data_IF_917987224931
#
_entry.id   IF_917987224931
#
_cell.length_a   1.000
_cell.length_b   1.000
_cell.length_c   1.000
_cell.angle_alpha   90.00
_cell.angle_beta   90.00
_cell.angle_gamma   90.00
#
_symmetry.space_group_name_H-M   'P 1'
#
loop_
_entity.id
_entity.type
_entity.pdbx_description
1 polymer ?
#
# COMPACT_ATOMS: atom_id res chain seq x y z
N UNK A 1 11.92 -13.24 -13.46
CA UNK A 1 10.92 -12.91 -12.10
C UNK A 1 9.27 -12.13 -12.59
N UNK A 2 8.14 -13.21 -11.92
CA UNK A 2 7.49 -12.34 -12.31
C UNK A 2 6.80 -11.31 -11.79
N UNK A 3 6.44 -10.11 -12.23
CA UNK A 3 5.91 -8.76 -11.89
C UNK A 3 4.52 -8.35 -12.04
N UNK A 4 3.67 -7.82 -11.07
CA UNK A 4 2.69 -7.43 -10.95
C UNK A 4 2.07 -6.79 -12.51
N UNK A 5 3.03 -5.56 -12.88
CA UNK A 5 3.08 -4.91 -13.96
C UNK A 5 2.95 -5.89 -15.27
N UNK A 6 3.03 -6.73 -15.04
CA UNK A 6 3.05 -7.98 -16.27
C UNK A 6 1.39 -8.28 -16.57
N UNK A 7 0.43 -7.92 -15.59
CA UNK A 7 -0.75 -8.24 -15.82
C UNK A 7 -1.69 -7.72 -15.29
N UNK A 8 -1.08 -6.66 -14.62
CA UNK A 8 -1.58 -4.95 -14.81
C UNK A 8 -3.18 -4.24 -15.17
N UNK A 9 -2.69 -4.68 -16.72
CA UNK A 9 -3.63 -3.71 -17.47
C UNK A 9 -4.92 -5.05 -18.00
N UNK A 10 -4.72 -6.29 -17.47
CA UNK A 10 -5.68 -7.09 -17.69
C UNK A 10 -6.27 -7.34 -15.88
N UNK A 11 -5.56 -6.90 -15.07
CA UNK A 11 -6.73 -6.76 -13.56
C UNK A 11 -7.59 -5.91 -13.83
N UNK A 12 -7.34 -4.56 -14.79
CA UNK A 12 -7.87 -3.49 -14.80
C UNK A 12 -9.02 -3.88 -15.67
N UNK A 13 -8.78 -4.56 -16.63
CA UNK A 13 -10.16 -4.70 -18.24
C UNK A 13 -10.74 -5.62 -17.31
N UNK A 14 -10.46 -6.80 -16.72
CA UNK A 14 -11.44 -7.57 -16.07
C UNK A 14 -12.19 -6.93 -14.97
N UNK A 15 -11.91 -5.46 -14.23
CA UNK A 15 -12.57 -4.95 -13.30
C UNK A 15 -11.82 -5.25 -11.92
N UNK A 16 -10.57 -6.21 -11.40
CA UNK A 16 -10.70 -6.85 -10.49
C UNK A 16 -10.27 -5.59 -9.32
N UNK A 17 -10.12 -4.23 -9.39
CA UNK A 17 -9.74 -3.25 -8.58
C UNK A 17 -10.85 -2.22 -8.11
N UNK A 18 -12.24 -2.68 -8.95
CA UNK A 18 -13.35 -2.62 -8.26
C UNK A 18 -14.57 -3.40 -7.37
N UNK A 19 -13.82 -4.47 -7.16
CA UNK A 19 -13.88 -6.02 -6.55
C UNK A 19 -13.50 -5.46 -5.11
N UNK A 20 -11.82 -5.18 -5.06
CA UNK A 20 -10.82 -5.20 -3.91
C UNK A 20 -10.36 -4.21 -3.83
N UNK A 21 -10.19 -3.77 -2.43
CA UNK A 21 -9.73 -2.60 -1.82
C UNK A 21 -7.71 -3.09 -2.13
N UNK A 22 -7.22 -1.73 -2.87
CA UNK A 22 -6.04 -2.12 -3.17
C UNK A 22 -5.25 -0.86 -2.86
N UNK A 23 -4.24 -1.09 -2.53
CA UNK A 23 -3.39 0.21 -2.36
C UNK A 23 -2.15 0.43 -2.66
N UNK A 24 -1.34 0.74 -3.98
CA UNK A 24 -0.07 1.21 -3.62
C UNK A 24 0.80 2.13 -2.88
N UNK A 25 1.91 1.19 -2.18
CA UNK A 25 2.50 1.78 -0.68
C UNK A 25 3.81 2.49 -1.71
N UNK A 26 4.09 3.93 -1.39
CA UNK A 26 5.19 4.48 -2.38
C UNK A 26 6.28 4.96 -1.48
N UNK A 27 5.92 5.36 -0.36
CA UNK A 27 7.04 6.09 0.50
C UNK A 27 6.74 5.90 1.62
N UNK A 28 7.97 5.92 2.84
CA UNK A 28 7.96 6.52 4.39
C UNK A 28 7.97 7.63 4.29
N UNK A 29 7.06 8.52 5.23
CA UNK A 29 7.42 9.76 5.19
C UNK A 29 8.69 10.26 6.36
N UNK A 30 9.25 11.22 6.01
CA UNK A 30 10.29 11.50 7.29
C UNK A 30 9.47 11.79 8.62
N UNK A 31 10.20 11.94 9.76
CA UNK A 31 9.63 12.55 10.52
C UNK A 31 9.22 14.05 10.60
N UNK A 32 10.22 14.52 9.95
CA UNK A 32 9.86 15.95 9.87
C UNK A 32 8.67 16.38 9.12
N UNK A 33 8.29 15.21 8.36
CA UNK A 33 6.96 15.61 7.77
C UNK A 33 5.83 14.75 8.30
N UNK A 34 5.74 14.53 9.29
CA UNK A 34 5.06 14.20 9.95
C UNK A 34 4.55 14.73 11.62
N UNK A 35 5.71 16.37 11.36
CA UNK A 35 5.62 16.97 12.52
C UNK A 35 5.12 18.43 11.97
N UNK A 36 4.61 18.47 10.53
CA UNK A 36 4.20 19.36 9.86
C UNK A 36 2.30 19.48 9.87
N UNK A 37 1.76 19.01 10.54
CA UNK A 37 0.41 18.78 10.44
C UNK A 37 -0.36 18.55 12.32
N UNK A 38 -1.67 18.25 12.02
CA UNK A 38 -2.33 17.81 12.91
C UNK A 38 -2.31 16.31 13.17
N UNK A 39 -1.43 15.29 12.77
CA UNK A 39 -1.39 14.28 12.44
C UNK A 39 -1.97 13.39 13.84
N UNK A 40 -2.29 12.34 13.85
CA UNK A 40 -2.61 11.28 15.33
C UNK A 40 -0.76 11.25 15.60
N UNK A 41 -0.76 10.54 16.77
CA UNK A 41 0.11 10.12 17.77
C UNK A 41 0.52 8.48 17.16
N UNK A 42 1.40 8.55 17.32
CA UNK A 42 1.84 6.75 17.15
C UNK A 42 1.24 6.32 18.28
N UNK A 43 0.27 5.39 18.53
CA UNK A 43 0.14 4.66 19.89
C UNK A 43 0.83 3.61 20.15
N UNK A 44 1.28 2.44 19.23
CA UNK A 44 2.07 1.64 19.61
C UNK A 44 3.30 1.30 18.12
N UNK A 45 4.46 0.67 18.39
CA UNK A 45 5.02 -0.09 17.26
C UNK A 45 4.37 -0.77 16.11
N UNK A 46 3.23 -0.84 16.03
CA UNK A 46 2.39 -1.72 15.05
C UNK A 46 1.82 -0.65 13.85
N UNK A 47 1.87 0.50 14.22
CA UNK A 47 1.38 2.24 13.68
C UNK A 47 2.13 2.35 12.88
N UNK A 48 2.17 2.48 11.28
CA UNK A 48 3.21 3.11 10.71
C UNK A 48 2.39 4.11 9.63
N UNK A 49 2.76 5.08 9.16
CA UNK A 49 2.43 6.14 8.31
C UNK A 49 3.21 6.06 6.93
N UNK A 50 2.36 5.62 6.06
CA UNK A 50 3.43 5.35 4.95
C UNK A 50 1.70 6.69 3.73
N UNK A 51 2.95 7.05 2.99
CA UNK A 51 2.20 7.45 1.07
C UNK A 51 1.65 6.13 0.63
N UNK A 52 0.04 6.04 0.43
CA UNK A 52 -0.48 5.25 -0.25
C UNK A 52 -1.61 5.72 -1.45
N UNK A 53 -1.79 5.31 -2.31
CA UNK A 53 -2.34 5.76 -3.87
C UNK A 53 -3.38 4.83 -3.95
N UNK A 54 -4.83 4.88 -4.08
CA UNK A 54 -6.06 4.02 -4.65
C UNK A 54 -5.83 4.04 -5.92
N UNK A 55 -6.60 3.00 -6.23
CA UNK A 55 -6.54 2.67 -7.66
C UNK A 55 -8.24 2.66 -8.49
N UNK A 56 -8.70 2.03 -8.67
CA UNK A 56 -10.36 2.30 -8.68
C UNK A 56 -11.61 2.49 -7.58
N UNK A 57 -11.07 2.09 -6.54
CA UNK A 57 -11.68 2.34 -5.51
C UNK A 57 -11.61 3.18 -4.41
N UNK A 58 -12.93 3.95 -3.79
CA UNK A 58 -12.67 4.71 -2.51
C UNK A 58 -12.17 3.70 -1.38
N UNK A 59 -11.09 3.99 -1.02
CA UNK A 59 -10.73 3.46 0.21
C UNK A 59 -11.03 3.45 1.51
N UNK A 60 -11.93 3.61 2.57
CA UNK A 60 -12.50 4.04 3.46
C UNK A 60 -11.45 3.88 5.02
N UNK A 61 -11.49 4.38 5.72
CA UNK A 61 -10.88 4.16 7.25
C UNK A 61 -11.41 3.09 7.64
N UNK A 62 -10.80 1.94 8.42
CA UNK A 62 -11.25 1.04 8.57
C UNK A 62 -11.07 -0.12 7.76
N UNK A 63 -10.91 0.06 6.62
CA UNK A 63 -10.71 -1.11 5.37
C UNK A 63 -9.57 -2.12 6.22
N UNK A 64 -9.46 -3.27 5.63
CA UNK A 64 -8.94 -4.65 6.47
C UNK A 64 -7.80 -4.66 5.09
N UNK A 65 -7.09 -5.38 5.12
CA UNK A 65 -6.11 -5.87 4.37
C UNK A 65 -5.54 -7.12 4.58
N UNK A 66 -4.84 -8.19 4.06
CA UNK A 66 -4.59 -9.32 4.65
C UNK A 66 -3.39 -9.73 3.68
N UNK A 67 -2.89 -8.93 2.59
CA UNK A 67 -1.55 -9.72 2.02
C UNK A 67 -0.34 -7.81 1.76
N UNK A 68 1.05 -8.21 1.54
CA UNK A 68 1.92 -7.19 1.09
C UNK A 68 2.53 -8.18 -0.13
N UNK A 69 2.77 -7.38 -1.15
CA UNK A 69 3.69 -7.83 -1.99
C UNK A 69 4.54 -7.32 -2.56
N UNK A 70 5.39 -7.46 -3.60
CA UNK A 70 6.44 -6.25 -4.62
C UNK A 70 5.97 -5.86 -5.78
N UNK A 71 5.70 -5.11 -5.38
CA UNK A 71 5.40 -4.90 -7.10
C UNK A 71 6.32 -5.37 -8.30
N UNK A 72 7.59 -5.49 -7.88
CA UNK A 72 8.68 -6.35 -9.28
C UNK A 72 8.39 -7.51 -8.67
N UNK A 73 8.36 -8.38 -7.63
CA UNK A 73 8.82 -9.44 -7.35
C UNK A 73 7.32 -10.20 -6.66
N UNK A 74 6.69 -10.44 -7.48
CA UNK A 74 5.29 -10.88 -6.65
C UNK A 74 5.52 -12.07 -5.27
N UNK A 75 6.48 -13.04 -6.00
CA UNK A 75 6.61 -14.18 -4.80
C UNK A 75 7.43 -13.65 -3.43
N UNK A 76 7.75 -12.30 -3.41
CA UNK A 76 8.01 -11.61 -2.06
C UNK A 76 7.02 -10.96 -1.68
N UNK A 77 6.29 -11.88 -0.77
CA UNK A 77 4.66 -11.44 -0.10
C UNK A 77 4.61 -12.08 0.82
N UNK A 78 4.04 -11.14 1.87
CA UNK A 78 4.24 -11.52 3.20
C UNK A 78 2.34 -11.15 3.41
N UNK A 79 2.17 -12.38 4.05
CA UNK A 79 0.80 -12.57 4.87
C UNK A 79 0.79 -11.47 6.07
N UNK A 80 -0.13 -10.88 6.01
CA UNK A 80 -0.64 -9.49 7.33
C UNK A 80 -1.63 -9.93 7.68
N UNK A 81 -1.96 -9.22 8.73
CA UNK A 81 -3.39 -8.32 8.50
C UNK A 81 -3.49 -6.90 9.05
N UNK A 82 -3.47 -6.12 8.37
CA UNK A 82 -3.49 -4.85 8.41
C UNK A 82 -4.95 -4.06 8.41
N UNK A 83 -5.00 -2.35 9.13
CA UNK A 83 -5.97 -1.94 9.20
C UNK A 83 -5.74 -0.52 8.88
N UNK A 84 -6.64 -0.10 7.92
CA UNK A 84 -5.92 1.12 7.50
C UNK A 84 -6.62 2.31 8.63
N UNK A 85 -6.03 3.08 9.95
CA UNK A 85 -6.70 3.97 10.83
C UNK A 85 -6.80 5.39 10.36
N UNK A 86 -6.05 5.88 9.67
CA UNK A 86 -6.44 7.46 9.07
C UNK A 86 -5.67 7.50 8.02
N UNK A 87 -6.40 8.85 7.33
CA UNK A 87 -6.04 9.24 6.14
C UNK A 87 -5.69 10.18 5.95
N UNK A 88 -4.81 10.91 5.53
CA UNK A 88 -4.88 13.02 5.19
C UNK A 88 -4.20 13.34 3.67
N UNK A 89 -4.83 13.57 2.73
CA UNK A 89 -4.37 13.94 1.46
C UNK A 89 -3.52 15.59 1.55
N UNK A 90 -3.48 15.83 3.09
CA UNK A 90 -2.86 17.16 3.25
C UNK A 90 -2.81 16.77 4.51
N UNK A 91 -1.11 17.15 5.38
CA UNK A 91 -0.96 17.06 7.29
C UNK A 91 -2.27 18.31 7.87
N UNK A 92 -2.91 18.13 7.30
CA UNK A 92 -3.43 19.19 8.23
C UNK A 92 -5.31 18.98 8.01
N UNK A 93 -5.54 18.12 6.93
CA UNK A 93 -7.02 17.56 7.14
C UNK A 93 -6.89 16.30 6.90
N UNK A 94 -7.49 15.67 7.68
CA UNK A 94 -8.01 14.01 7.86
C UNK A 94 -9.26 13.83 6.73
N UNK A 95 -9.39 12.59 6.23
CA UNK A 95 -10.21 12.43 5.34
C UNK A 95 -11.01 11.34 5.65
N UNK A 96 -12.30 10.51 5.66
CA UNK A 96 -12.85 9.43 6.06
C UNK A 96 -12.58 8.23 5.11
N UNK A 97 -11.88 8.48 4.03
CA UNK A 97 -11.61 7.81 2.55
C UNK A 97 -10.78 8.11 1.67
N UNK A 98 -10.16 7.80 0.76
CA UNK A 98 -9.15 8.31 -0.07
C UNK A 98 -9.80 7.95 -1.27
N UNK A 99 -10.09 9.16 -1.86
CA UNK A 99 -10.79 8.83 -3.54
C UNK A 99 -10.03 8.10 -4.53
N UNK A 100 -10.58 7.39 -5.72
CA UNK A 100 -10.01 6.29 -6.28
C UNK A 100 -8.75 7.54 -7.70
N UNK A 101 -7.93 6.99 -7.84
CA UNK A 101 -6.58 7.94 -8.70
C UNK A 101 -5.77 8.88 -7.36
N UNK A 102 -6.35 9.22 -6.32
CA UNK A 102 -5.66 9.82 -5.38
C UNK A 102 -4.73 9.67 -4.42
N UNK A 103 -3.17 10.07 -3.94
CA UNK A 103 -2.16 9.71 -3.06
C UNK A 103 -2.74 10.10 -1.82
N UNK A 104 -2.39 9.47 -0.50
CA UNK A 104 -2.59 9.92 0.71
C UNK A 104 -1.88 9.95 1.81
N UNK A 105 -1.08 10.05 3.24
CA UNK A 105 -0.70 9.73 4.02
C UNK A 105 -1.84 9.44 4.50
N UNK A 106 -1.05 8.08 5.06
CA UNK A 106 -2.10 7.07 5.57
C UNK A 106 -1.56 6.39 6.72
N UNK A 107 -2.21 6.13 8.06
CA UNK A 107 -1.78 5.35 9.31
C UNK A 107 -2.38 3.92 9.10
N UNK A 108 -1.38 2.67 9.13
CA UNK A 108 -1.91 1.48 9.33
C UNK A 108 -1.39 1.16 10.42
N UNK A 109 -2.20 -0.19 10.92
CA UNK A 109 -2.10 -0.89 12.22
C UNK A 109 -1.59 -2.44 11.95
N UNK A 110 -0.86 -2.53 12.04
CA UNK A 110 -0.45 -4.44 11.44
C UNK A 110 -0.79 -5.05 12.59
N UNK A 111 -1.24 -6.28 13.01
CA UNK A 111 -1.48 -6.81 14.14
C UNK A 111 -0.58 -7.75 14.50
N UNK A 112 0.77 -8.27 13.88
CA UNK A 112 1.56 -8.58 13.98
C UNK A 112 3.22 -8.61 14.27
N UNK A 113 3.01 -6.61 14.50
CA UNK A 113 3.72 -5.73 14.05
C UNK A 113 4.57 -5.21 12.71
N UNK A 114 5.01 -4.64 12.64
CA UNK A 114 5.52 -3.81 11.06
C UNK A 114 6.22 -5.23 10.14
N UNK A 115 5.45 -5.08 9.24
CA UNK A 115 6.36 -6.20 7.93
C UNK A 115 7.96 -5.87 8.00
N UNK A 116 8.88 -6.43 7.79
CA UNK A 116 9.92 -6.61 7.19
C UNK A 116 9.77 -5.84 5.69
N UNK A 117 9.45 -6.58 4.93
CA UNK A 117 8.96 -6.12 3.48
C UNK A 117 9.40 -4.50 3.26
N UNK A 118 7.99 -3.83 4.07
CA UNK A 118 7.65 -2.34 4.24
C UNK A 118 9.86 -1.73 4.00
N UNK A 119 10.63 -2.15 4.49
CA UNK A 119 12.33 -1.44 4.45
C UNK A 119 12.64 -2.00 2.94
N UNK A 120 11.88 -1.70 1.92
CA UNK A 120 11.63 -1.78 0.90
C UNK A 120 11.43 -0.44 -0.15
N UNK A 121 10.70 0.38 0.59
CA UNK A 121 10.16 1.36 0.56
C UNK A 121 11.34 2.80 0.69
N UNK A 122 10.89 3.43 0.02
CA UNK A 122 12.12 5.19 0.24
C UNK A 122 11.44 5.78 1.11
N UNK A 123 12.35 6.65 2.20
CA UNK A 123 12.11 7.80 2.73
C UNK A 123 11.18 8.73 1.70
N UNK A 124 10.32 9.28 1.66
CA UNK A 124 10.02 10.12 0.88
C UNK A 124 10.93 11.67 0.82
N UNK A 125 11.38 11.84 -0.45
CA UNK A 125 12.55 12.78 -1.41
C UNK A 125 13.67 12.16 -1.02
N UNK A 126 14.27 11.22 -0.72
CA UNK A 126 15.35 10.35 -0.99
C UNK A 126 15.31 9.69 -2.40
N UNK A 127 14.55 10.28 -3.26
CA UNK A 127 14.69 10.05 -4.96
C UNK A 127 15.73 10.30 -5.87
N UNK A 128 17.16 11.20 -4.74
CA UNK A 128 18.14 11.44 -5.85
C UNK A 128 19.61 10.39 -5.69
N UNK A 129 19.24 9.14 -5.16
CA UNK A 129 20.04 8.14 -4.94
C UNK A 129 19.55 6.92 -5.65
N UNK A 130 20.56 6.36 -6.69
CA UNK A 130 20.84 5.48 -7.67
C UNK A 130 20.28 4.09 -6.75
N UNK A 131 19.23 3.87 -6.13
CA UNK A 131 18.66 2.25 -5.67
C UNK A 131 17.90 2.21 -6.00
N UNK A 132 17.26 1.01 -5.95
CA UNK A 132 16.82 -0.30 -6.61
C UNK A 132 15.46 -0.39 -5.43
N UNK A 133 14.19 0.83 -5.33
CA UNK A 133 13.58 0.71 -4.34
C UNK A 133 12.10 0.42 -5.28
N UNK A 134 11.14 -0.55 -4.73
CA UNK A 134 9.96 -1.15 -4.78
C UNK A 134 8.78 -0.16 -4.44
N UNK A 135 8.23 -0.49 -5.21
CA UNK A 135 6.52 -0.18 -4.59
C UNK A 135 6.03 -1.86 -4.07
N UNK A 136 5.21 -1.30 -2.88
CA UNK A 136 4.54 -2.62 -2.52
C UNK A 136 2.98 -2.12 -2.77
N UNK A 137 2.20 -3.89 -3.08
CA UNK A 137 0.99 -3.24 -2.93
C UNK A 137 0.49 -3.82 -2.16
N UNK A 138 -0.61 -3.63 -1.02
CA UNK A 138 -1.52 -3.89 -0.07
C UNK A 138 -2.76 -4.62 -0.81
N UNK A 139 -3.59 -5.70 -0.32
CA UNK A 139 -4.54 -5.63 -0.77
C UNK A 139 -5.17 -6.93 -0.27
N UNK A 140 -6.21 -7.59 -0.42
CA UNK A 140 -7.30 -9.07 -0.10
C UNK A 140 -6.59 -9.93 -0.74
N UNK A 141 -5.95 -11.46 0.04
CA UNK A 141 -5.79 -12.25 -0.61
C UNK A 141 -6.22 -13.14 -1.30
N UNK A 142 -8.07 -12.86 -1.49
CA UNK A 142 -8.53 -13.03 -2.56
C UNK A 142 -7.88 -12.75 -4.10
N UNK A 143 -7.35 -11.54 -4.13
CA UNK A 143 -7.24 -10.10 -5.54
C UNK A 143 -5.48 -11.49 -5.17
N UNK A 144 -4.39 -11.76 -4.67
CA UNK A 144 -3.52 -12.11 -4.68
C UNK A 144 -3.14 -13.14 -5.31
N UNK A 145 -4.42 -14.44 -5.04
CA UNK A 145 -4.07 -15.40 -5.57
C UNK A 145 -4.95 -15.59 -6.59
N UNK A 146 -6.10 -14.95 -7.26
CA UNK A 146 -6.52 -14.45 -8.87
C UNK A 146 -5.04 -14.16 -9.47
N UNK A 147 -4.22 -13.06 -8.76
CA UNK A 147 -3.04 -12.81 -9.43
C UNK A 147 -2.14 -13.67 -9.90
N UNK A 148 -1.64 -14.43 -8.85
CA UNK A 148 -0.67 -15.71 -8.80
C UNK A 148 -1.34 -16.60 -9.95
N UNK A 149 -2.29 -17.22 -9.94
CA UNK A 149 -3.12 -17.71 -10.98
C UNK A 149 -2.88 -17.32 -12.42
N UNK A 150 -2.71 -16.03 -12.67
CA UNK A 150 -2.65 -15.52 -14.02
C UNK A 150 -1.56 -15.49 -14.45
N UNK A 151 -0.78 -15.44 -13.48
CA UNK A 151 0.64 -15.41 -13.67
C UNK A 151 1.00 -16.56 -13.78
N UNK A 152 0.87 -18.08 -13.62
CA UNK A 152 1.04 -19.01 -13.67
C UNK A 152 0.49 -19.62 -15.15
N UNK A 153 -1.17 -18.79 -15.80
CA UNK A 153 -1.66 -19.61 -16.40
C UNK A 153 -0.74 -18.75 -17.76
N UNK A 154 0.08 -17.60 -17.70
CA UNK A 154 0.34 -17.61 -19.30
C UNK A 154 1.96 -18.11 -19.81
N UNK A 155 2.13 -18.99 -18.93
CA UNK A 155 3.41 -19.93 -19.49
C UNK A 155 2.40 -21.62 -20.15
#
# INVERSE_FOLDING_TARGET
>A
MKKFGDIETKLYSDGNFKEFPTLFLHDIPREKDLQKGNLPKIENSNQVFLFARSYDLDIKVNTNFDVLYSYNNINECVKTKCILKYISVNPSYEIDYIPSGVSALCLFEFEDGKPEILNKLLYYMDKDKHLTYDNLIITQMSLYIKISELLNSDQ
#
